data_IF_218916794514
#
_entry.id   IF_218916794514
#
_cell.length_a   1.000
_cell.length_b   1.000
_cell.length_c   1.000
_cell.angle_alpha   90.00
_cell.angle_beta   90.00
_cell.angle_gamma   90.00
#
_symmetry.space_group_name_H-M   'P 1'
#
loop_
_entity.id
_entity.type
_entity.pdbx_description
1 polymer ?
#
# COMPACT_ATOMS: atom_id res chain seq x y z
N UNK A 1 -4.15 10.97 16.65
CA UNK A 1 -5.51 10.69 15.94
C UNK A 1 -5.19 10.37 14.62
N UNK A 2 -5.83 8.76 13.92
CA UNK A 2 -5.86 7.99 13.22
C UNK A 2 -6.07 8.92 11.99
N UNK A 3 -4.98 9.84 11.12
CA UNK A 3 -5.83 10.29 9.62
C UNK A 3 -6.82 9.48 9.14
N UNK A 4 -7.96 10.05 8.93
CA UNK A 4 -9.01 9.48 8.16
C UNK A 4 -8.22 9.32 6.49
N UNK A 5 -8.07 7.97 6.26
CA UNK A 5 -7.53 7.82 5.32
C UNK A 5 -8.45 8.48 3.48
N UNK A 6 -7.66 8.57 2.84
CA UNK A 6 -8.43 9.14 1.99
C UNK A 6 -8.97 7.09 0.98
N UNK A 7 -9.79 7.71 0.34
CA UNK A 7 -10.37 6.23 -0.44
C UNK A 7 -9.66 6.47 -1.41
N UNK A 8 -8.84 5.11 -1.97
CA UNK A 8 -8.68 5.05 -2.95
C UNK A 8 -9.08 4.42 -4.24
N UNK A 9 -9.25 5.56 -4.86
CA UNK A 9 -9.84 6.05 -6.24
C UNK A 9 -9.49 5.61 -7.51
N UNK A 10 -10.01 5.40 -8.95
CA UNK A 10 -9.69 4.90 -10.26
C UNK A 10 -8.52 5.98 -10.55
N UNK A 11 -9.28 7.30 -10.25
CA UNK A 11 -7.95 8.23 -10.27
C UNK A 11 -6.60 8.34 -9.77
N UNK A 12 -6.18 7.65 -8.67
CA UNK A 12 -5.43 7.18 -7.94
C UNK A 12 -4.18 6.74 -9.68
N UNK A 13 -4.71 6.23 -10.38
CA UNK A 13 -4.21 4.96 -11.15
C UNK A 13 -3.68 5.44 -12.59
N UNK A 14 -4.51 6.50 -13.04
CA UNK A 14 -4.06 7.48 -14.35
C UNK A 14 -3.16 7.55 -14.95
N UNK A 15 -1.87 7.35 -14.40
CA UNK A 15 -0.53 7.06 -14.71
C UNK A 15 -0.02 5.79 -14.33
N UNK A 16 -0.17 4.86 -13.83
CA UNK A 16 -0.36 3.39 -13.70
C UNK A 16 0.24 2.72 -14.80
N UNK A 17 1.41 2.17 -14.77
CA UNK A 17 0.59 1.09 -15.91
C UNK A 17 0.09 -0.27 -15.57
N UNK A 18 -0.50 -0.57 -16.42
CA UNK A 18 -1.17 -1.78 -16.03
C UNK A 18 -0.01 -3.35 -15.44
N UNK A 19 -0.22 -4.20 -14.55
CA UNK A 19 -1.48 -4.54 -14.37
C UNK A 19 -2.54 -3.58 -12.94
N UNK A 20 -1.59 -2.40 -12.44
CA UNK A 20 -1.58 -1.59 -11.15
C UNK A 20 -2.90 -0.93 -11.67
N UNK A 21 -4.23 -1.08 -10.68
CA UNK A 21 -5.78 -0.47 -10.52
C UNK A 21 -6.25 -0.73 -9.03
N UNK A 22 -7.08 0.14 -8.62
CA UNK A 22 -8.04 -0.26 -7.30
C UNK A 22 -8.40 -1.48 -7.66
N UNK A 23 -8.94 -2.39 -8.64
CA UNK A 23 -9.13 -3.63 -8.81
C UNK A 23 -8.26 -4.99 -8.33
N UNK A 24 -6.91 -4.36 -9.04
CA UNK A 24 -5.63 -5.10 -8.51
C UNK A 24 -5.25 -5.44 -7.25
N UNK A 25 -5.02 -4.01 -6.68
CA UNK A 25 -4.25 -4.36 -5.01
C UNK A 25 -5.31 -4.85 -4.36
N UNK A 26 -6.96 -4.36 -4.18
CA UNK A 26 -7.47 -5.41 -3.82
C UNK A 26 -7.59 -6.72 -3.83
N UNK A 27 -6.97 -7.26 -4.90
CA UNK A 27 -7.52 -8.39 -5.52
C UNK A 27 -5.93 -9.14 -4.69
N UNK A 28 -5.04 -8.55 -4.69
CA UNK A 28 -3.71 -8.37 -3.74
C UNK A 28 -3.88 -8.40 -2.14
N UNK A 29 -4.17 -7.79 -1.89
CA UNK A 29 -4.94 -8.07 -0.37
C UNK A 29 -5.59 -8.72 0.05
N UNK A 30 -6.34 -9.38 -0.41
CA UNK A 30 -7.60 -10.43 -0.30
C UNK A 30 -6.57 -11.74 -0.77
N UNK A 31 -6.13 -11.92 -1.41
CA UNK A 31 -5.01 -13.34 -1.87
C UNK A 31 -3.88 -13.67 -0.80
N UNK A 32 -3.29 -12.49 -0.36
CA UNK A 32 -2.27 -12.37 1.20
C UNK A 32 -3.07 -12.31 2.43
N UNK A 33 -3.84 -11.82 2.38
CA UNK A 33 -4.81 -12.21 3.87
C UNK A 33 -3.98 -10.06 4.49
N UNK A 34 -4.12 -9.35 3.38
CA UNK A 34 -3.19 -8.62 4.18
C UNK A 34 -4.33 -7.07 4.78
N UNK A 35 -3.98 -6.38 5.81
CA UNK A 35 -4.35 -5.54 6.30
C UNK A 35 -4.01 -4.40 5.65
N UNK A 36 -2.71 -4.11 6.06
CA UNK A 36 -1.97 -2.81 5.47
C UNK A 36 -0.72 -2.69 5.48
N UNK A 37 -0.20 -1.91 4.15
CA UNK A 37 0.61 -1.78 3.79
C UNK A 37 1.10 -0.25 4.27
N UNK A 38 2.97 -0.30 5.39
CA UNK A 38 3.31 1.12 5.07
C UNK A 38 4.26 1.11 4.68
N UNK A 39 4.67 2.54 4.25
CA UNK A 39 6.28 2.59 3.88
C UNK A 39 7.02 4.18 4.38
N UNK A 40 7.96 3.58 5.11
CA UNK A 40 8.87 4.28 6.34
C UNK A 40 9.72 5.73 5.32
N UNK A 41 9.89 5.15 3.84
CA UNK A 41 11.42 6.21 3.14
C UNK A 41 12.24 5.04 3.27
N UNK A 42 12.81 5.37 1.60
CA UNK A 42 14.01 4.46 0.82
C UNK A 42 13.36 3.07 0.53
N UNK A 43 13.89 2.20 1.18
CA UNK A 43 13.44 0.92 0.61
C UNK A 43 12.76 0.27 1.38
N UNK A 44 12.22 0.89 2.68
CA UNK A 44 11.13 0.68 4.17
C UNK A 44 10.13 -0.08 4.12
N UNK A 45 9.22 -1.01 4.21
CA UNK A 45 8.38 -1.17 4.11
C UNK A 45 7.71 -2.39 5.49
N UNK A 46 6.40 -1.56 5.97
CA UNK A 46 5.81 -2.76 6.78
C UNK A 46 4.66 -3.25 5.80
N UNK A 47 4.69 -5.36 6.15
CA UNK A 47 3.36 -5.43 5.52
C UNK A 47 2.54 -6.39 6.56
N UNK A 48 0.95 -5.95 6.87
CA UNK A 48 0.65 -6.56 8.15
C UNK A 48 -0.47 -7.82 7.37
N UNK A 49 -0.79 -8.54 7.78
CA UNK A 49 -2.21 -9.70 7.57
C UNK A 49 -2.85 -9.02 8.66
N UNK A 50 -4.28 -9.37 8.05
CA UNK A 50 -5.40 -9.37 8.88
C UNK A 50 -5.35 -9.71 10.34
N UNK A 51 -4.90 -10.79 10.90
CA UNK A 51 -4.61 -10.96 12.38
C UNK A 51 -3.46 -10.26 12.94
N UNK A 52 -2.77 -9.03 12.27
CA UNK A 52 -1.83 -8.18 12.67
C UNK A 52 -0.02 -8.57 12.95
N UNK A 53 -0.41 -9.73 12.05
CA UNK A 53 1.08 -10.48 12.19
C UNK A 53 1.77 -9.73 11.05
N UNK A 54 2.91 -9.38 10.92
CA UNK A 54 4.15 -9.53 9.94
C UNK A 54 3.53 -10.45 8.89
N UNK A 55 3.51 -9.88 7.54
CA UNK A 55 3.86 -10.67 6.23
C UNK A 55 5.43 -10.65 6.17
N UNK A 56 6.01 -11.57 5.94
CA UNK A 56 7.63 -11.75 6.09
C UNK A 56 7.87 -11.98 4.75
N UNK A 57 8.80 -11.10 3.88
CA UNK A 57 9.13 -11.68 2.63
C UNK A 57 10.53 -12.69 2.44
N UNK A 58 9.78 -13.53 1.35
CA UNK A 58 10.74 -14.59 1.32
C UNK A 58 11.76 -14.44 0.76
N UNK A 59 13.52 -14.90 1.06
CA UNK A 59 14.21 -14.37 0.57
C UNK A 59 14.63 -13.27 -0.02
N UNK A 60 14.18 -12.15 1.46
CA UNK A 60 14.54 -10.85 1.12
C UNK A 60 13.39 -10.18 -0.22
N UNK A 61 12.79 -10.42 -1.04
CA UNK A 61 11.51 -9.90 -1.50
C UNK A 61 10.20 -10.82 -1.31
N UNK A 62 9.09 -9.70 -1.64
CA UNK A 62 7.53 -10.12 -1.80
C UNK A 62 7.23 -10.95 -3.02
N UNK A 63 6.56 -11.88 -2.67
CA UNK A 63 5.75 -11.92 -4.20
C UNK A 63 5.49 -10.68 -5.34
N UNK A 64 5.34 -11.00 -6.17
CA UNK A 64 5.47 -9.72 -7.34
C UNK A 64 4.56 -8.90 -7.43
N UNK A 65 3.59 -9.21 -6.93
CA UNK A 65 1.78 -8.29 -6.51
C UNK A 65 2.13 -7.61 -5.68
N UNK A 66 2.69 -8.02 -4.58
CA UNK A 66 3.15 -6.92 -3.75
C UNK A 66 4.43 -6.30 -3.94
N UNK A 67 5.48 -6.63 -5.10
CA UNK A 67 6.73 -5.67 -4.87
C UNK A 67 5.84 -4.62 -6.02
N UNK A 68 4.67 -5.00 -7.05
CA UNK A 68 4.29 -3.92 -7.62
C UNK A 68 3.57 -2.59 -7.29
N UNK A 69 2.78 -3.11 -5.70
CA UNK A 69 2.49 -2.44 -5.21
C UNK A 69 3.39 -1.31 -4.09
N UNK A 70 4.54 -1.93 -3.62
CA UNK A 70 5.14 -1.18 -3.06
C UNK A 70 6.04 -0.08 -3.87
N UNK A 71 6.04 -0.23 -5.21
CA UNK A 71 6.67 0.04 -6.46
C UNK A 71 5.86 1.66 -6.19
N UNK A 72 4.62 1.65 -6.48
CA UNK A 72 3.10 2.40 -6.84
C UNK A 72 3.23 2.80 -5.29
N UNK A 73 3.51 2.56 -4.29
CA UNK A 73 3.35 3.60 -2.73
C UNK A 73 4.59 4.21 -3.06
N UNK A 74 5.60 3.81 -3.68
CA UNK A 74 6.69 5.08 -3.49
C UNK A 74 6.95 6.21 -4.64
N UNK A 75 6.51 5.68 -5.77
CA UNK A 75 6.07 6.73 -6.87
C UNK A 75 5.48 7.84 -6.72
N UNK A 76 4.13 7.37 -6.17
CA UNK A 76 2.95 8.28 -5.55
C UNK A 76 2.94 8.56 -4.49
N UNK A 77 4.23 8.50 -3.74
CA UNK A 77 4.29 8.83 -2.11
C UNK A 77 3.17 8.78 -1.47
N UNK A 78 2.95 7.62 -1.30
CA UNK A 78 1.92 7.07 -0.32
C UNK A 78 2.16 6.21 0.82
N UNK A 79 2.20 7.00 1.88
CA UNK A 79 2.77 6.24 3.33
C UNK A 79 2.23 5.24 3.61
N UNK A 80 0.74 5.10 3.37
CA UNK A 80 0.13 3.62 3.81
C UNK A 80 -1.15 3.47 2.81
N UNK A 81 -1.41 2.26 2.77
CA UNK A 81 -2.90 1.69 2.46
C UNK A 81 -2.81 0.59 3.06
N UNK A 82 -4.43 0.75 3.37
CA UNK A 82 -4.85 0.00 4.88
C UNK A 82 -5.96 -0.17 3.98
N UNK A 83 -6.78 -1.99 4.35
CA UNK A 83 -7.71 -2.41 3.58
C UNK A 83 -8.81 -2.92 4.43
N UNK A 84 -10.15 -2.30 4.53
CA UNK A 84 -10.91 -2.53 5.67
C UNK A 84 -12.32 -2.28 4.60
N UNK A 85 -13.16 -3.56 5.55
CA UNK A 85 -14.61 -3.81 5.03
C UNK A 85 -14.80 -3.89 3.16
N UNK A 86 -14.12 -4.62 2.71
CA UNK A 86 -13.95 -4.48 1.33
C UNK A 86 -13.67 -2.98 0.35
N UNK A 87 -13.46 -2.33 0.87
CA UNK A 87 -12.95 -0.64 0.80
C UNK A 87 -11.20 -0.10 1.13
N UNK A 88 -10.02 -0.10 -0.05
CA UNK A 88 -9.10 0.26 0.09
C UNK A 88 -9.30 2.08 0.57
N UNK A 89 -7.71 2.10 1.40
CA UNK A 89 -7.64 3.70 2.46
C UNK A 89 -6.03 3.76 2.05
N UNK A 90 -5.80 5.30 1.58
CA UNK A 90 -4.77 5.52 1.36
C UNK A 90 -4.02 6.96 2.02
N UNK A 91 -3.03 7.09 3.10
CA UNK A 91 -2.49 8.67 3.24
C UNK A 91 -1.35 8.78 2.73
N UNK A 92 -1.21 9.89 2.97
CA UNK A 92 0.39 10.87 1.73
C UNK A 92 1.63 10.92 3.46
N UNK A 93 2.68 10.76 2.60
CA UNK A 93 3.67 11.07 2.86
C UNK A 93 3.39 12.75 3.44
N UNK A 94 3.47 12.61 4.82
CA UNK A 94 3.76 13.92 5.15
C UNK A 94 4.82 14.87 4.47
N UNK A 95 4.24 16.23 3.71
CA UNK A 95 5.12 16.61 3.43
C UNK A 95 6.11 17.41 4.42
N UNK A 96 7.64 17.08 4.55
CA UNK A 96 8.50 18.16 5.95
C UNK A 96 7.88 19.62 4.86
N UNK A 97 7.34 20.04 6.31
CA UNK A 97 7.42 21.61 6.33
C UNK A 97 8.46 21.96 6.80
N UNK A 98 9.32 22.34 6.01
CA UNK A 98 10.65 23.30 6.04
C UNK A 98 10.43 23.97 7.05
N UNK A 99 11.00 24.05 8.49
CA UNK A 99 11.62 25.26 9.34
C UNK A 99 12.63 26.22 8.93
#
# INVERSE_FOLDING_TARGET
MYEAGIELTEGDFEFSKPPLSKKFIRLVFDKHQLEHIAYFGGNMFYVSKQNSEPFMPFNARYPEDIELILDFMVRERIRRIRYENGVLFRSAVPKLSGS
#
